data_IF_527870064340
#
_entry.id   IF_527870064340
#
_cell.length_a   1.000
_cell.length_b   1.000
_cell.length_c   1.000
_cell.angle_alpha   90.00
_cell.angle_beta   90.00
_cell.angle_gamma   90.00
#
_symmetry.space_group_name_H-M   'P 1'
#
loop_
_entity.id
_entity.type
_entity.pdbx_description
1 polymer ?
#
# COMPACT_ATOMS: atom_id res chain seq x y z
N UNK A 1 -20.18 8.37 -32.20
CA UNK A 1 -20.41 8.70 -33.87
C UNK A 1 -19.18 9.28 -34.26
N UNK A 2 -18.55 9.16 -35.56
CA UNK A 2 -18.00 9.99 -36.60
C UNK A 2 -18.70 11.39 -36.55
N UNK A 3 -18.33 12.60 -36.93
CA UNK A 3 -19.42 13.64 -37.33
C UNK A 3 -18.83 13.66 -38.69
N UNK A 4 -19.69 13.55 -39.30
CA UNK A 4 -20.02 13.71 -40.74
C UNK A 4 -19.36 14.68 -41.47
N UNK A 5 -18.48 15.31 -42.69
CA UNK A 5 -17.91 16.30 -42.84
C UNK A 5 -19.28 17.24 -43.38
N UNK A 6 -20.19 17.22 -43.23
CA UNK A 6 -21.38 18.50 -44.00
C UNK A 6 -21.74 18.93 -42.00
N UNK A 7 -21.19 18.33 -41.20
CA UNK A 7 -21.53 19.23 -39.96
C UNK A 7 -20.01 19.90 -39.37
N UNK A 8 -19.47 19.84 -40.03
CA UNK A 8 -18.04 20.87 -39.84
C UNK A 8 -18.18 21.87 -40.30
N UNK A 9 -18.55 22.15 -42.11
CA UNK A 9 -18.65 23.38 -42.61
C UNK A 9 -20.30 24.16 -41.51
N UNK A 10 -21.49 23.40 -41.75
CA UNK A 10 -22.05 24.53 -40.12
C UNK A 10 -21.71 25.08 -38.77
N UNK A 11 -20.57 23.66 -38.18
CA UNK A 11 -19.95 24.57 -37.05
C UNK A 11 -19.05 25.93 -37.40
N UNK A 12 -18.15 25.98 -38.45
CA UNK A 12 -17.61 27.54 -38.62
C UNK A 12 -18.37 28.06 -39.26
N UNK A 13 -19.03 28.70 -39.72
CA UNK A 13 -20.36 29.56 -40.01
C UNK A 13 -21.06 30.16 -39.01
N UNK A 14 -21.24 29.59 -37.98
CA UNK A 14 -22.33 30.29 -36.47
C UNK A 14 -21.12 30.21 -35.62
N UNK A 15 -20.75 31.94 -34.88
CA UNK A 15 -20.05 31.65 -33.93
C UNK A 15 -20.53 31.29 -31.87
N UNK A 16 -22.04 31.26 -32.54
CA UNK A 16 -22.73 31.29 -31.24
C UNK A 16 -23.14 29.83 -30.90
N UNK A 17 -22.89 28.90 -32.09
CA UNK A 17 -22.84 27.14 -32.23
C UNK A 17 -21.47 27.10 -31.95
N UNK A 18 -20.20 27.63 -31.93
CA UNK A 18 -19.12 27.17 -31.53
C UNK A 18 -18.72 27.80 -30.46
N UNK A 19 -19.11 28.84 -29.69
CA UNK A 19 -19.50 29.23 -27.95
C UNK A 19 -19.86 27.89 -27.65
N UNK A 20 -21.23 27.56 -27.87
CA UNK A 20 -21.77 26.27 -27.08
C UNK A 20 -20.87 25.35 -27.03
N UNK A 21 -20.40 24.65 -28.18
CA UNK A 21 -19.30 23.43 -28.56
C UNK A 21 -18.43 23.38 -27.52
N UNK A 22 -17.34 24.60 -27.59
CA UNK A 22 -16.59 24.71 -26.49
C UNK A 22 -16.73 24.76 -25.23
N UNK A 23 -18.07 25.60 -24.60
CA UNK A 23 -18.21 25.42 -23.88
C UNK A 23 -18.40 23.71 -23.03
N UNK A 24 -19.57 23.04 -23.97
CA UNK A 24 -19.91 21.78 -23.80
C UNK A 24 -18.39 20.73 -23.56
N UNK A 25 -17.71 21.72 -24.67
CA UNK A 25 -16.26 20.41 -24.62
C UNK A 25 -15.27 20.72 -22.93
N UNK A 26 -15.60 21.92 -22.72
CA UNK A 26 -14.64 22.52 -21.00
C UNK A 26 -15.60 21.71 -20.04
N UNK A 27 -17.08 21.78 -20.25
CA UNK A 27 -17.73 21.09 -19.14
C UNK A 27 -17.19 19.60 -19.11
N UNK A 28 -17.14 18.92 -20.37
CA UNK A 28 -16.85 17.06 -20.68
C UNK A 28 -15.31 17.09 -19.71
N UNK A 29 -14.56 18.36 -20.65
CA UNK A 29 -12.81 17.94 -19.79
C UNK A 29 -12.91 18.18 -18.48
N UNK A 30 -13.62 19.49 -18.01
CA UNK A 30 -13.93 19.62 -16.40
C UNK A 30 -14.21 18.16 -15.99
N UNK A 31 -15.06 17.84 -16.16
CA UNK A 31 -15.58 16.54 -15.59
C UNK A 31 -14.65 15.26 -16.03
N UNK A 32 -14.06 15.35 -17.12
CA UNK A 32 -12.92 14.16 -16.96
C UNK A 32 -12.01 14.57 -16.42
N UNK A 33 -11.37 15.29 -15.96
CA UNK A 33 -9.86 16.13 -14.99
C UNK A 33 -10.80 15.77 -13.60
N UNK A 34 -11.66 16.19 -13.13
CA UNK A 34 -12.18 15.71 -12.10
C UNK A 34 -11.96 13.75 -11.63
N UNK A 35 -12.10 13.20 -12.74
CA UNK A 35 -12.26 11.86 -12.62
C UNK A 35 -10.99 11.24 -12.74
N UNK A 36 -10.01 11.79 -13.88
CA UNK A 36 -8.99 11.51 -14.17
C UNK A 36 -7.94 11.82 -12.67
N UNK A 37 -8.16 13.27 -11.67
CA UNK A 37 -7.40 13.44 -10.80
C UNK A 37 -7.57 12.50 -9.32
N UNK A 38 -9.44 11.81 -9.43
CA UNK A 38 -9.12 10.61 -8.43
C UNK A 38 -8.75 9.60 -9.04
N UNK A 39 -8.81 9.09 -10.02
CA UNK A 39 -7.90 7.75 -10.98
C UNK A 39 -6.61 7.79 -10.61
N UNK A 40 -5.84 8.63 -11.08
CA UNK A 40 -4.39 8.99 -11.15
C UNK A 40 -3.75 8.65 -9.34
N UNK A 41 -4.37 8.96 -8.82
CA UNK A 41 -4.24 8.89 -7.29
C UNK A 41 -4.67 7.53 -6.46
N UNK A 42 -5.65 6.87 -7.30
CA UNK A 42 -6.11 5.53 -6.90
C UNK A 42 -5.58 4.56 -7.63
N UNK A 43 -5.01 4.50 -8.69
CA UNK A 43 -3.98 3.98 -9.52
C UNK A 43 -3.35 3.00 -9.38
N UNK A 44 -2.09 3.42 -8.43
CA UNK A 44 -0.87 3.08 -7.95
C UNK A 44 -1.56 2.31 -6.65
N UNK A 45 -2.65 2.52 -5.40
CA UNK A 45 -3.16 2.22 -4.80
C UNK A 45 -3.72 0.81 -4.87
N UNK A 46 -4.76 0.81 -5.87
CA UNK A 46 -5.47 -0.39 -5.94
C UNK A 46 -4.36 -1.76 -6.48
N UNK A 47 -4.11 -1.50 -7.90
CA UNK A 47 -3.37 -2.22 -8.14
C UNK A 47 -2.08 -3.14 -7.60
N UNK A 48 -1.73 -2.31 -6.32
CA UNK A 48 -0.96 -2.97 -5.44
C UNK A 48 -1.58 -3.56 -4.41
N UNK A 49 -2.75 -3.09 -3.61
CA UNK A 49 -3.26 -3.74 -2.83
C UNK A 49 -3.82 -5.36 -3.22
N UNK A 50 -4.11 -5.44 -3.90
CA UNK A 50 -4.46 -6.33 -5.30
C UNK A 50 -2.90 -7.72 -5.12
N UNK A 51 -1.90 -6.81 -5.29
CA UNK A 51 -0.94 -7.56 -5.91
C UNK A 51 -0.12 -8.23 -4.44
N UNK A 52 -0.07 -7.66 -3.60
CA UNK A 52 -0.09 -8.26 -2.11
C UNK A 52 -1.13 -8.93 -1.31
N UNK A 53 -2.32 -8.93 -2.21
CA UNK A 53 -3.44 -9.80 -1.47
C UNK A 53 -3.15 -10.74 -2.14
N UNK A 54 -2.70 -11.35 -3.65
CA UNK A 54 -2.99 -12.81 -4.19
C UNK A 54 -1.71 -13.62 -3.15
N UNK A 55 -0.34 -13.16 -2.48
CA UNK A 55 0.15 -14.45 -1.99
C UNK A 55 0.03 -14.64 -0.91
N UNK A 56 -0.60 -16.01 -0.45
CA UNK A 56 -0.91 -16.79 1.10
C UNK A 56 0.47 -16.65 2.07
N UNK A 57 1.69 -16.04 1.56
CA UNK A 57 2.48 -16.18 1.81
C UNK A 57 3.06 -15.01 2.69
N UNK A 58 3.79 -15.47 3.71
CA UNK A 58 4.12 -14.78 4.93
C UNK A 58 5.59 -14.34 5.20
N UNK A 59 5.79 -12.94 4.95
CA UNK A 59 6.96 -12.03 4.57
C UNK A 59 7.90 -11.82 5.91
N UNK A 60 9.11 -11.37 5.45
CA UNK A 60 9.71 -11.08 7.56
C UNK A 60 9.72 -9.43 6.73
N UNK A 61 10.07 -8.82 8.24
CA UNK A 61 9.36 -7.42 8.67
C UNK A 61 10.62 -6.67 7.99
N UNK A 62 11.64 -7.41 7.93
CA UNK A 62 12.71 -6.69 7.13
C UNK A 62 12.27 -6.38 5.25
N UNK A 63 11.84 -7.81 4.92
CA UNK A 63 10.76 -7.78 3.25
C UNK A 63 10.31 -6.76 3.41
N UNK A 64 8.93 -6.15 4.30
CA UNK A 64 8.41 -5.40 4.42
C UNK A 64 8.56 -3.90 4.26
N UNK A 65 9.61 -3.96 5.09
CA UNK A 65 10.28 -2.69 4.80
C UNK A 65 10.99 -1.73 3.50
N UNK A 66 11.40 -3.01 2.93
CA UNK A 66 12.15 -2.79 1.69
C UNK A 66 11.09 -2.35 0.52
N UNK A 67 9.95 -3.35 0.37
CA UNK A 67 8.91 -2.78 -0.05
C UNK A 67 8.00 -1.44 0.52
N UNK A 68 7.85 -1.32 1.43
CA UNK A 68 7.60 0.30 1.85
C UNK A 68 8.31 1.34 1.12
N UNK A 69 9.84 1.24 1.58
CA UNK A 69 10.51 1.91 0.35
C UNK A 69 10.79 2.14 -1.04
N UNK A 70 10.54 1.03 -1.46
CA UNK A 70 9.67 0.68 -3.09
C UNK A 70 8.77 1.73 -3.32
N UNK A 71 7.67 2.22 -2.04
CA UNK A 71 6.49 2.73 -2.14
C UNK A 71 6.77 4.27 -2.43
N UNK A 72 7.79 4.47 -2.06
CA UNK A 72 8.43 5.87 -1.56
C UNK A 72 8.59 6.65 -0.07
N UNK A 73 8.30 5.05 0.66
CA UNK A 73 8.16 5.46 2.33
C UNK A 73 9.29 5.23 2.62
N UNK A 74 10.51 6.88 2.95
CA UNK A 74 11.57 6.31 3.34
C UNK A 74 11.78 6.01 4.88
N UNK A 75 12.29 4.81 4.76
CA UNK A 75 11.86 3.75 5.82
C UNK A 75 12.98 2.56 5.75
N UNK A 76 13.94 2.01 6.36
CA UNK A 76 14.86 1.20 6.84
C UNK A 76 14.22 0.12 7.60
N UNK A 77 14.80 -0.91 7.76
CA UNK A 77 14.48 -2.20 8.10
C UNK A 77 14.16 -2.15 9.86
N UNK A 78 15.67 -1.35 10.29
CA UNK A 78 15.86 -1.01 12.04
C UNK A 78 14.95 0.06 12.33
N UNK A 79 14.78 0.64 11.21
CA UNK A 79 13.24 2.13 11.87
C UNK A 79 11.88 1.68 11.52
N UNK A 80 11.96 0.60 10.91
CA UNK A 80 10.62 -0.43 10.71
C UNK A 80 10.67 -0.77 12.17
N UNK A 81 11.43 -1.33 12.41
CA UNK A 81 11.36 -2.47 13.91
C UNK A 81 11.29 -1.43 15.17
N UNK A 82 11.76 -0.22 15.09
CA UNK A 82 11.23 0.89 15.92
C UNK A 82 9.83 0.83 16.09
N UNK A 83 9.86 1.38 14.88
CA UNK A 83 8.50 1.94 14.61
C UNK A 83 7.35 0.69 15.70
N UNK A 84 7.46 0.02 14.70
CA UNK A 84 6.51 -1.37 15.28
C UNK A 84 6.80 -1.52 16.75
N UNK A 85 7.96 -1.71 17.57
CA UNK A 85 7.96 -1.29 18.81
C UNK A 85 7.29 0.20 19.63
N UNK A 86 7.34 1.04 19.30
CA UNK A 86 6.70 2.50 19.83
C UNK A 86 5.46 2.52 19.34
N UNK A 87 4.72 1.74 18.44
CA UNK A 87 3.32 1.94 18.52
C UNK A 87 3.00 0.30 19.21
N UNK A 88 3.59 -0.33 19.46
CA UNK A 88 2.87 -1.37 20.21
C UNK A 88 2.56 -2.62 19.70
N UNK A 89 2.73 -2.63 18.45
CA UNK A 89 3.03 -4.34 17.65
C UNK A 89 3.59 -5.11 17.83
N UNK A 90 5.66 -4.95 18.14
CA UNK A 90 6.36 -5.65 18.59
C UNK A 90 6.19 -5.25 19.92
N UNK A 91 6.42 -6.32 21.16
CA UNK A 91 7.36 -5.78 22.48
C UNK A 91 8.68 -5.42 22.53
N UNK A 92 8.69 -3.99 22.89
CA UNK A 92 9.67 -3.41 23.04
C UNK A 92 11.01 -3.73 24.51
N UNK A 93 10.63 -5.00 25.37
CA UNK A 93 11.34 -5.31 26.49
C UNK A 93 11.74 -5.73 26.17
N UNK A 94 13.26 -5.55 26.64
CA UNK A 94 15.08 -6.38 25.90
C UNK A 94 14.34 -7.60 27.30
N UNK A 95 13.86 -8.82 26.09
CA UNK A 95 14.16 -10.68 26.79
C UNK A 95 14.05 -11.34 26.16
N UNK A 96 13.26 -12.52 26.19
CA UNK A 96 13.16 -13.35 25.37
C UNK A 96 11.98 -13.04 24.43
N UNK A 97 11.08 -12.13 25.02
CA UNK A 97 9.66 -12.02 23.69
C UNK A 97 10.08 -10.64 23.06
N UNK A 98 11.64 -10.32 22.75
CA UNK A 98 12.21 -8.94 21.89
C UNK A 98 11.46 -9.55 20.80
N UNK A 99 11.14 -8.26 19.89
CA UNK A 99 10.43 -8.11 18.48
C UNK A 99 9.32 -9.75 18.28
N UNK A 100 8.97 -10.02 19.48
CA UNK A 100 7.69 -11.02 19.09
C UNK A 100 6.39 -9.90 18.95
N UNK A 101 5.42 -10.22 18.39
CA UNK A 101 4.51 -9.53 18.30
C UNK A 101 3.54 -9.52 19.58
N UNK A 102 2.77 -8.61 19.88
CA UNK A 102 2.31 -7.90 21.09
C UNK A 102 0.75 -9.03 20.67
N UNK A 103 0.13 -9.33 22.21
CA UNK A 103 -1.39 -9.88 21.75
C UNK A 103 -1.87 -9.40 21.09
N UNK A 104 -2.05 -7.71 20.93
CA UNK A 104 -2.78 -6.98 20.46
C UNK A 104 -3.01 -6.97 18.93
N UNK A 105 -1.61 -7.11 18.86
CA UNK A 105 -1.16 -7.53 16.91
C UNK A 105 -1.46 -8.95 16.86
N UNK A 106 -1.29 -9.84 17.23
CA UNK A 106 -2.41 -11.32 17.17
C UNK A 106 -2.94 -11.14 17.19
N UNK A 107 -4.08 -10.98 17.60
CA UNK A 107 -5.54 -11.00 17.50
C UNK A 107 -6.42 -9.74 16.24
N UNK A 108 -5.57 -8.92 15.65
CA UNK A 108 -5.82 -8.22 14.51
C UNK A 108 -4.71 -9.20 13.33
N UNK A 109 -4.43 -10.56 13.91
CA UNK A 109 -3.94 -11.10 12.79
C UNK A 109 -3.07 -10.74 11.61
N UNK A 110 -1.99 -10.07 12.22
CA UNK A 110 -1.47 -8.78 11.41
C UNK A 110 0.18 -9.61 10.85
N UNK A 111 0.68 -11.06 12.49
CA UNK A 111 2.18 -10.90 12.54
C UNK A 111 1.48 -13.04 12.46
N UNK A 112 2.37 -13.74 12.32
CA UNK A 112 2.89 -15.06 12.95
C UNK A 112 3.99 -15.29 13.07
N UNK A 113 3.99 -16.30 14.38
CA UNK A 113 5.09 -16.76 14.64
C UNK A 113 5.66 -17.83 14.11
N UNK A 114 6.99 -17.81 13.38
CA UNK A 114 7.75 -19.39 13.01
C UNK A 114 8.84 -19.35 14.45
N UNK A 115 8.17 -20.68 14.54
CA UNK A 115 9.31 -21.44 15.59
C UNK A 115 10.27 -22.52 15.07
N UNK A 116 11.62 -22.43 15.11
CA UNK A 116 12.65 -22.82 14.66
C UNK A 116 13.78 -23.57 15.68
N UNK A 117 13.44 -25.15 15.65
CA UNK A 117 14.31 -25.89 16.54
C UNK A 117 16.07 -25.66 15.50
N UNK A 118 17.09 -24.96 16.30
CA UNK A 118 17.90 -24.98 16.58
C UNK A 118 18.94 -25.91 17.19
N UNK A 119 19.10 -27.16 16.56
CA UNK A 119 20.06 -28.40 17.24
C UNK A 119 21.65 -27.87 17.40
N UNK A 120 21.94 -28.17 18.52
CA UNK A 120 23.51 -27.70 19.03
C UNK A 120 24.44 -28.73 19.09
N UNK A 121 25.63 -28.63 18.56
CA UNK A 121 26.62 -30.29 18.92
C UNK A 121 26.59 -30.51 20.32
N UNK A 122 26.33 -29.63 21.37
CA UNK A 122 26.23 -30.25 22.56
C UNK A 122 25.14 -30.86 23.19
N UNK A 123 24.16 -31.00 22.22
CA UNK A 123 22.77 -31.98 22.75
C UNK A 123 21.68 -30.81 23.43
N UNK A 124 22.02 -29.68 23.38
CA UNK A 124 21.01 -28.87 23.46
C UNK A 124 20.00 -27.99 22.39
N UNK A 125 18.68 -28.47 22.54
CA UNK A 125 17.52 -27.76 21.77
C UNK A 125 17.45 -26.50 21.99
N UNK A 126 17.93 -25.20 20.71
CA UNK A 126 17.43 -24.06 21.25
C UNK A 126 16.22 -23.55 20.51
N UNK A 127 14.94 -23.08 20.42
CA UNK A 127 13.47 -22.59 19.95
C UNK A 127 13.99 -21.57 19.58
N UNK A 128 14.24 -20.97 18.31
CA UNK A 128 14.11 -19.32 17.79
C UNK A 128 12.86 -19.24 17.14
N UNK A 129 11.93 -18.09 17.61
CA UNK A 129 11.19 -17.54 17.59
C UNK A 129 11.45 -16.38 16.15
N UNK A 130 10.93 -16.13 15.56
CA UNK A 130 11.06 -15.55 14.02
C UNK A 130 9.66 -14.95 13.84
N UNK A 131 8.91 -13.33 13.86
CA UNK A 131 7.77 -12.67 13.62
C UNK A 131 8.15 -12.39 12.33
N UNK A 132 7.21 -13.00 11.40
CA UNK A 132 6.97 -12.96 10.01
C UNK A 132 5.63 -12.11 10.08
N UNK A 133 5.21 -11.20 8.94
CA UNK A 133 3.41 -10.36 8.31
C UNK A 133 2.81 -10.97 7.77
N UNK A 134 1.48 -11.41 7.83
CA UNK A 134 0.96 -12.12 7.25
C UNK A 134 -0.07 -11.05 5.90
N UNK A 135 -0.38 -11.62 5.02
CA UNK A 135 -0.74 -10.81 3.83
C UNK A 135 -1.84 -9.62 4.24
N UNK A 136 -2.59 -10.05 5.55
CA UNK A 136 -3.10 -8.85 6.14
C UNK A 136 -2.69 -8.16 6.85
N UNK A 137 -1.44 -8.36 7.61
CA UNK A 137 -0.28 -7.54 8.19
C UNK A 137 0.12 -6.43 6.99
N UNK A 138 0.56 -7.08 5.81
CA UNK A 138 1.11 -6.39 5.09
C UNK A 138 0.36 -5.26 3.96
N UNK A 139 -1.07 -5.61 3.61
CA UNK A 139 -2.06 -4.65 3.59
C UNK A 139 -2.17 -3.63 4.51
N UNK A 140 -1.99 -3.91 5.75
CA UNK A 140 -2.08 -3.15 7.06
C UNK A 140 -1.29 -1.91 7.08
N UNK A 141 0.15 -2.16 6.85
CA UNK A 141 0.88 -1.59 7.07
C UNK A 141 1.01 -0.57 6.04
N UNK A 142 1.29 -1.24 5.01
CA UNK A 142 1.21 -0.87 3.69
C UNK A 142 -0.06 0.75 3.38
N UNK A 143 -1.03 0.24 4.41
CA UNK A 143 -2.05 1.37 3.68
C UNK A 143 -1.88 2.43 5.13
N UNK A 144 -1.42 1.97 5.99
CA UNK A 144 -0.86 3.01 7.28
C UNK A 144 -0.20 4.29 6.72
N UNK A 145 1.19 3.87 6.17
CA UNK A 145 2.56 4.50 5.68
C UNK A 145 2.46 5.47 4.71
N UNK A 146 1.53 4.66 3.58
CA UNK A 146 1.13 5.64 2.65
C UNK A 146 -0.35 6.63 3.06
N UNK A 147 -0.55 6.56 3.97
CA UNK A 147 -1.50 7.82 4.74
C UNK A 147 -1.27 8.36 5.14
N UNK A 148 -0.11 7.75 6.11
CA UNK A 148 0.39 9.27 7.05
C UNK A 148 1.77 9.99 6.06
N UNK A 149 1.46 9.51 5.03
CA UNK A 149 2.64 10.49 4.17
C UNK A 149 1.88 11.63 3.10
N UNK A 150 0.28 11.49 3.23
CA UNK A 150 -0.36 12.26 2.44
C UNK A 150 -1.16 13.40 3.41
N UNK A 151 -0.66 13.93 3.82
CA UNK A 151 -0.59 15.07 5.21
C UNK A 151 0.10 15.98 4.84
#
# INVERSE_FOLDING_TARGET
MYATPETVDQMLSNPDTMIEILTRYKEAQADNQRLHDENTIMQPKALFADAVSTSHSTILIGELAKLLRGNGVDIGQNRLFQWLRGNGYLIARKGTGFNSPTQRAMDMELFKVKETAIDHANGSVTISKTTKVTGKGQQYFINKFLNETTV
#
